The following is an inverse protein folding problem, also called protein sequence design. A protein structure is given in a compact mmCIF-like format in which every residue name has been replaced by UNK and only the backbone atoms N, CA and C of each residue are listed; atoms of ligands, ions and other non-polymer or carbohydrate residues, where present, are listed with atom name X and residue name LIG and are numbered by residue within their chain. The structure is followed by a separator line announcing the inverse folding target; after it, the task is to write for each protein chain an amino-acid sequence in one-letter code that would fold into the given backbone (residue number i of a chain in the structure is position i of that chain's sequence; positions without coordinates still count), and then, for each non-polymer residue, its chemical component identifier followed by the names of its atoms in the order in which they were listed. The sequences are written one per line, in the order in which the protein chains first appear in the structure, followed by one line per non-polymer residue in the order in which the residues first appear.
data_IF_154896588349
#
_entry.id   IF_154896588349
#
_cell.length_a   1.000
_cell.length_b   1.000
_cell.length_c   1.000
_cell.angle_alpha   90.00
_cell.angle_beta   90.00
_cell.angle_gamma   90.00
#
_symmetry.space_group_name_H-M   'P 1'
#
loop_
_entity.id
_entity.type
_entity.pdbx_description
1 polymer ?
#
# COMPACT_ATOMS: atom_id res chain seq x y z
N UNK A 1 -8.40 -25.09 -15.77
CA UNK A 1 -9.15 -25.17 -14.13
C UNK A 1 -7.61 -24.98 -13.09
N UNK A 2 -7.70 -23.93 -12.41
CA UNK A 2 -6.36 -23.77 -11.86
C UNK A 2 -6.25 -24.72 -10.77
N UNK A 3 -4.91 -25.30 -10.39
CA UNK A 3 -5.47 -26.47 -9.51
C UNK A 3 -5.07 -25.59 -8.08
N UNK A 4 -5.60 -26.33 -6.68
CA UNK A 4 -4.61 -26.26 -5.66
C UNK A 4 -3.56 -26.96 -5.53
N UNK A 5 -3.46 -26.59 -4.38
CA UNK A 5 -1.95 -27.33 -4.01
C UNK A 5 -2.12 -26.86 -2.06
N UNK A 6 -1.78 -28.04 -1.51
CA UNK A 6 -1.17 -27.75 -0.16
C UNK A 6 0.04 -28.08 0.17
N UNK A 7 0.43 -27.13 1.09
CA UNK A 7 1.78 -26.98 1.41
C UNK A 7 2.19 -27.53 2.23
N UNK A 8 3.27 -28.17 2.67
CA UNK A 8 3.43 -28.47 4.28
C UNK A 8 4.68 -27.15 4.86
N UNK A 9 4.55 -27.05 5.86
CA UNK A 9 5.13 -25.69 6.54
C UNK A 9 5.57 -25.90 7.52
N UNK A 10 6.57 -25.19 8.49
CA UNK A 10 6.21 -24.92 9.79
C UNK A 10 6.16 -23.20 10.12
N UNK A 11 6.13 -23.13 11.71
CA UNK A 11 5.86 -22.06 12.32
C UNK A 11 7.56 -21.02 12.06
N UNK A 12 7.47 -19.92 11.59
CA UNK A 12 8.28 -19.12 12.34
C UNK A 12 8.27 -17.92 13.33
N UNK A 13 9.17 -17.69 14.03
CA UNK A 13 9.47 -17.63 15.38
C UNK A 13 9.24 -15.26 15.48
N UNK A 14 8.33 -14.66 15.41
CA UNK A 14 8.44 -13.42 15.50
C UNK A 14 7.07 -13.03 14.53
N UNK A 15 6.25 -14.26 13.47
CA UNK A 15 5.44 -13.35 13.12
C UNK A 15 4.48 -12.78 14.11
N UNK A 16 4.81 -12.02 14.77
CA UNK A 16 3.71 -11.31 15.57
C UNK A 16 2.77 -10.18 15.02
N UNK A 17 1.97 -10.02 14.14
CA UNK A 17 1.43 -8.64 13.51
C UNK A 17 1.29 -7.93 14.91
N UNK A 18 1.72 -6.35 15.01
CA UNK A 18 0.71 -5.72 15.78
C UNK A 18 -0.51 -4.71 15.04
N UNK A 19 -0.93 -4.11 15.39
CA UNK A 19 -2.53 -2.51 15.28
C UNK A 19 -1.90 -2.33 13.66
N UNK A 20 -0.39 -2.05 13.42
CA UNK A 20 -0.21 -1.60 12.36
C UNK A 20 0.26 -2.82 11.07
N UNK A 21 -0.13 -4.05 11.29
CA UNK A 21 1.02 -4.83 10.87
C UNK A 21 2.13 -5.89 11.13
N UNK A 22 2.36 -6.86 10.20
CA UNK A 22 3.42 -7.26 10.64
C UNK A 22 5.13 -6.64 9.80
N UNK A 23 5.90 -6.22 10.44
CA UNK A 23 7.49 -5.19 9.99
C UNK A 23 8.38 -6.60 10.17
N UNK A 24 9.27 -6.33 9.12
CA UNK A 24 10.41 -7.15 9.71
C UNK A 24 10.96 -7.03 8.34
N UNK A 25 12.54 -7.10 8.08
CA UNK A 25 13.55 -6.97 7.37
C UNK A 25 13.44 -7.84 6.32
N UNK A 26 13.75 -7.07 4.89
CA UNK A 26 13.20 -7.89 3.51
C UNK A 26 13.82 -9.19 3.41
N UNK A 27 15.23 -9.44 3.79
CA UNK A 27 15.73 -11.01 3.97
C UNK A 27 14.86 -11.58 4.83
N UNK A 28 13.74 -11.37 5.91
CA UNK A 28 12.92 -12.38 6.16
C UNK A 28 11.68 -12.48 5.70
N UNK A 29 11.40 -11.72 4.85
CA UNK A 29 9.80 -12.06 4.12
C UNK A 29 10.22 -13.31 3.17
N UNK A 30 11.94 -13.14 2.45
CA UNK A 30 12.33 -14.06 1.67
C UNK A 30 12.84 -14.85 1.67
N UNK A 31 12.28 -15.50 2.87
CA UNK A 31 12.92 -16.63 3.77
C UNK A 31 11.37 -18.02 2.93
N UNK A 32 12.03 -19.53 2.38
CA UNK A 32 10.97 -20.00 2.01
C UNK A 32 9.75 -20.19 2.92
N UNK A 33 8.42 -20.06 2.49
CA UNK A 33 7.22 -19.95 3.56
C UNK A 33 6.95 -19.08 4.21
N UNK A 34 7.76 -18.11 4.38
CA UNK A 34 7.33 -16.64 5.18
C UNK A 34 6.02 -15.97 5.26
N UNK A 35 6.61 -15.70 4.02
CA UNK A 35 5.23 -15.10 3.41
C UNK A 35 3.77 -15.50 2.99
N UNK A 36 4.60 -16.74 2.70
CA UNK A 36 3.20 -17.77 2.58
C UNK A 36 2.59 -17.80 3.91
N UNK A 37 2.74 -18.18 4.87
CA UNK A 37 2.70 -18.60 6.32
C UNK A 37 2.06 -17.29 7.01
N UNK A 38 2.34 -16.24 6.39
CA UNK A 38 1.77 -14.96 7.31
C UNK A 38 0.77 -14.60 6.37
N UNK A 39 0.37 -14.94 4.82
CA UNK A 39 -1.14 -14.67 4.28
C UNK A 39 -1.65 -15.55 4.62
N UNK A 40 -1.27 -16.84 4.69
CA UNK A 40 -2.61 -17.79 5.17
C UNK A 40 -2.92 -17.18 6.50
N UNK A 41 -1.92 -17.11 7.96
CA UNK A 41 -2.64 -16.85 9.04
C UNK A 41 -3.40 -15.61 8.96
N UNK A 42 -3.04 -14.58 7.90
CA UNK A 42 -4.29 -13.50 7.57
C UNK A 42 -5.10 -13.42 7.32
N UNK A 43 -5.43 -14.73 6.59
CA UNK A 43 -6.81 -14.84 5.79
C UNK A 43 -7.69 -15.53 7.35
N UNK A 44 -7.16 -16.56 7.71
CA UNK A 44 -7.28 -17.68 8.47
C UNK A 44 -7.85 -16.79 9.89
N UNK A 45 -7.32 -15.57 10.15
CA UNK A 45 -7.50 -14.97 11.62
C UNK A 45 -8.23 -13.65 11.69
N UNK A 46 -8.30 -13.50 10.49
CA UNK A 46 -8.85 -11.40 10.27
C UNK A 46 -10.00 -12.40 9.15
N UNK A 47 -10.42 -13.17 8.82
CA UNK A 47 -11.84 -13.60 7.85
C UNK A 47 -12.00 -15.03 8.79
N UNK A 48 -11.10 -16.18 8.71
CA UNK A 48 -12.01 -17.11 9.24
C UNK A 48 -12.86 -17.65 8.26
N UNK A 49 -14.46 -18.01 8.06
CA UNK A 49 -15.32 -18.45 8.31
C UNK A 49 -15.72 -17.82 6.88
N UNK A 50 -15.90 -16.48 6.99
CA UNK A 50 -15.77 -15.57 6.37
C UNK A 50 -15.21 -15.32 4.44
N UNK A 51 -14.23 -16.32 4.83
CA UNK A 51 -13.05 -16.38 3.72
C UNK A 51 -14.18 -16.58 2.09
N UNK A 52 -15.03 -17.60 2.52
CA UNK A 52 -15.57 -17.83 0.81
C UNK A 52 -16.39 -16.51 0.44
N UNK A 53 -16.11 -16.21 -0.85
CA UNK A 53 -16.83 -14.81 -1.18
C UNK A 53 -16.82 -13.75 -0.81
N UNK A 54 -15.77 -13.35 -0.06
CA UNK A 54 -15.09 -11.75 0.56
C UNK A 54 -14.33 -11.56 -0.41
N UNK A 55 -14.80 -9.92 -0.98
CA UNK A 55 -13.84 -9.06 -1.75
C UNK A 55 -13.08 -8.39 -1.04
N UNK A 56 -11.24 -8.65 -1.46
CA UNK A 56 -10.72 -7.90 -0.27
C UNK A 56 -9.53 -6.60 -1.63
N UNK A 57 -9.03 -5.97 -1.04
CA UNK A 57 -8.16 -4.93 -1.47
C UNK A 57 -7.26 -5.04 -1.49
N UNK A 58 -6.01 -5.13 -2.09
CA UNK A 58 -4.74 -5.55 -1.90
C UNK A 58 -4.01 -4.20 -2.62
N UNK A 59 -3.18 -3.72 -1.70
CA UNK A 59 -2.73 -2.19 -1.82
C UNK A 59 -0.87 -2.26 -1.23
N UNK A 60 -0.23 -1.71 -2.00
CA UNK A 60 1.37 -1.10 -1.54
C UNK A 60 1.58 0.36 -1.80
N UNK A 61 2.78 0.75 -0.62
CA UNK A 61 3.47 2.07 -0.94
C UNK A 61 4.91 1.50 -2.02
N UNK A 62 4.79 0.29 -2.93
CA UNK A 62 5.76 0.40 -3.76
C UNK A 62 7.06 0.05 -3.47
N UNK A 63 7.32 -0.31 -2.28
CA UNK A 63 8.78 -0.51 -1.52
C UNK A 63 9.20 -1.88 -2.49
N UNK A 64 10.52 -2.20 -2.15
CA UNK A 64 10.64 -3.39 -2.58
C UNK A 64 10.00 -4.90 -2.08
N UNK A 65 9.91 -5.94 -2.52
CA UNK A 65 8.62 -7.14 -2.24
C UNK A 65 7.47 -6.94 -2.93
N UNK A 66 6.85 -5.49 -2.69
CA UNK A 66 5.43 -5.31 -3.29
C UNK A 66 4.65 -6.31 -4.33
N UNK A 67 5.55 -6.53 -5.51
CA UNK A 67 5.38 -7.05 -6.62
C UNK A 67 5.28 -8.72 -6.14
N UNK A 68 6.23 -9.24 -5.64
CA UNK A 68 6.22 -10.41 -5.41
C UNK A 68 5.13 -10.73 -4.29
N UNK A 69 5.15 -10.10 -3.37
CA UNK A 69 4.19 -10.11 -1.85
C UNK A 69 2.54 -10.43 -2.75
N UNK A 70 2.38 -9.24 -3.92
CA UNK A 70 1.29 -9.13 -4.38
C UNK A 70 0.92 -10.12 -5.15
N UNK A 71 1.61 -10.96 -5.74
CA UNK A 71 1.65 -12.25 -6.67
C UNK A 71 1.53 -13.15 -5.45
N UNK A 72 2.44 -13.64 -4.39
CA UNK A 72 1.67 -14.55 -3.50
C UNK A 72 0.46 -14.53 -3.12
N UNK A 73 -0.19 -13.26 -2.54
CA UNK A 73 -1.33 -13.04 -2.19
C UNK A 73 -2.34 -13.87 -3.16
N UNK A 74 -2.37 -13.16 -4.21
CA UNK A 74 -3.33 -13.58 -5.44
C UNK A 74 -3.08 -15.24 -4.95
N UNK A 75 -2.09 -16.03 -5.29
CA UNK A 75 -2.10 -17.05 -5.31
C UNK A 75 -2.72 -18.40 -4.07
N UNK A 76 -3.00 -17.67 -3.14
CA UNK A 76 -3.20 -17.77 -2.02
C UNK A 76 -4.28 -17.42 -1.73
N UNK A 77 -4.92 -16.06 -2.18
CA UNK A 77 -5.85 -15.60 -2.42
C UNK A 77 -6.83 -16.37 -2.93
N UNK A 78 -6.59 -16.87 -4.23
CA UNK A 78 -7.15 -17.96 -5.35
C UNK A 78 -7.82 -19.54 -4.32
N UNK A 79 -6.99 -19.89 -3.71
CA UNK A 79 -7.07 -21.11 -2.86
C UNK A 79 -7.79 -21.02 -1.91
N UNK A 80 -8.08 -19.62 -1.08
CA UNK A 80 -8.85 -19.15 -0.06
C UNK A 80 -9.87 -18.47 -0.31
N UNK A 81 -9.66 -17.94 -1.32
CA UNK A 81 -10.97 -17.15 -1.75
C UNK A 81 -11.18 -15.74 -1.66
N UNK A 82 -9.99 -15.25 -1.33
CA UNK A 82 -9.60 -13.80 -0.50
C UNK A 82 -8.51 -12.98 -0.54
N UNK A 83 -8.10 -11.89 -0.65
CA UNK A 83 -7.27 -10.91 -0.49
C UNK A 83 -6.29 -10.24 0.79
N UNK A 84 -5.20 -9.32 1.08
CA UNK A 84 -4.40 -8.45 2.01
C UNK A 84 -3.92 -7.22 1.62
N UNK A 85 -3.64 -6.33 2.54
CA UNK A 85 -2.95 -4.87 1.97
C UNK A 85 -1.09 -5.26 2.76
N UNK A 86 -0.29 -4.40 1.78
CA UNK A 86 0.79 -4.58 1.59
C UNK A 86 1.81 -3.22 1.81
N UNK A 87 1.96 -3.41 3.13
CA UNK A 87 2.76 -1.42 4.03
C UNK A 87 3.60 -1.86 5.21
N UNK A 88 4.67 -1.34 5.26
CA UNK A 88 5.75 -0.92 6.41
C UNK A 88 5.29 0.20 6.81
N UNK A 89 4.64 1.15 6.18
CA UNK A 89 4.11 2.51 6.42
C UNK A 89 5.85 3.68 6.45
N UNK A 90 5.77 4.12 7.36
CA UNK A 90 7.16 5.47 7.67
C UNK A 90 8.51 4.92 7.56
N UNK A 91 8.74 3.19 7.96
CA UNK A 91 9.98 2.66 7.27
C UNK A 91 11.04 3.15 6.24
N UNK A 92 11.96 2.71 6.36
CA UNK A 92 12.41 2.79 5.02
C UNK A 92 12.77 1.10 3.65
N UNK A 93 12.43 1.64 2.73
CA UNK A 93 12.70 0.63 1.64
C UNK A 93 13.92 0.63 0.97
N UNK A 94 13.35 -0.91 0.21
CA UNK A 94 15.19 -1.39 -0.49
C UNK A 94 14.99 -2.70 0.03
N UNK A 95 16.68 -3.48 -0.44
CA UNK A 95 16.14 -5.26 -0.61
C UNK A 95 16.84 -5.39 0.97
N UNK A 96 17.79 -4.74 1.80
CA UNK A 96 17.97 -4.61 3.28
C UNK A 96 17.11 -4.13 4.05
N UNK A 97 15.68 -3.03 3.71
CA UNK A 97 15.54 -2.41 4.56
C UNK A 97 14.14 -2.82 4.87
N UNK A 98 13.45 -2.66 5.42
CA UNK A 98 11.67 -2.69 5.87
C UNK A 98 10.67 -3.47 5.21
N UNK A 99 9.83 -4.56 5.31
CA UNK A 99 8.38 -4.48 4.74
C UNK A 99 8.02 -5.07 5.55
N UNK A 100 6.62 -4.39 4.94
CA UNK A 100 5.28 -5.11 5.84
C UNK A 100 4.00 -5.48 5.00
N UNK A 101 3.55 -6.21 5.69
CA UNK A 101 2.10 -6.51 5.70
C UNK A 101 1.14 -6.30 6.87
N UNK A 102 -0.19 -5.73 6.01
CA UNK A 102 -0.86 -5.13 7.03
C UNK A 102 -2.48 -5.24 6.90
N UNK A 103 -3.21 -6.01 7.84
CA UNK A 103 -4.71 -6.06 8.08
C UNK A 103 -5.98 -4.98 8.20
N UNK A 104 -6.27 -4.38 7.20
CA UNK A 104 -7.22 -3.44 7.81
C UNK A 104 -8.42 -4.44 7.50
N UNK A 105 -9.84 -3.58 8.42
CA UNK A 105 -10.96 -4.41 8.74
C UNK A 105 -11.79 -3.47 7.60
N UNK A 106 -13.35 -3.83 7.51
CA UNK A 106 -13.79 -3.63 6.60
C UNK A 106 -14.30 -2.20 6.26
N UNK A 107 -13.85 -1.21 7.38
CA UNK A 107 -14.19 0.02 7.89
C UNK A 107 -13.17 0.97 7.30
N UNK A 108 -11.95 0.12 7.06
CA UNK A 108 -10.55 0.66 6.39
C UNK A 108 -9.66 1.14 7.66
N UNK A 109 -10.13 0.99 9.00
CA UNK A 109 -9.20 0.70 9.88
C UNK A 109 -8.48 -0.12 10.02
N UNK A 110 -7.64 0.27 11.28
CA UNK A 110 -5.98 -1.23 11.49
C UNK A 110 -7.35 -2.23 12.13
N UNK A 111 -6.67 -3.45 12.61
CA UNK A 111 -6.96 -4.67 12.84
C UNK A 111 -6.86 -4.60 14.30
N UNK A 112 -8.29 -4.66 15.04
CA UNK A 112 -8.45 -4.75 16.82
C UNK A 112 -7.21 -5.59 17.04
N UNK A 113 -7.02 -5.68 18.30
CA UNK A 113 -5.96 -6.45 18.86
C UNK A 113 -6.53 -7.88 19.04
N UNK A 114 -8.35 -7.94 18.87
CA UNK A 114 -8.86 -9.27 19.14
C UNK A 114 -8.46 -10.46 17.48
N UNK A 115 -8.34 -9.45 16.43
CA UNK A 115 -7.64 -10.00 15.48
C UNK A 115 -6.37 -10.04 15.32
N UNK A 116 -5.46 -8.91 15.32
CA UNK A 116 -4.38 -9.50 15.35
C UNK A 116 -3.68 -10.71 16.52
N UNK A 117 -4.05 -10.63 17.54
CA UNK A 117 -4.16 -11.84 18.35
C UNK A 117 -4.45 -13.36 17.69
N UNK A 118 -5.56 -13.41 16.64
CA UNK A 118 -6.11 -14.34 15.80
C UNK A 118 -5.39 -15.19 15.38
N UNK A 119 -4.42 -13.23 14.23
CA UNK A 119 -3.77 -13.92 13.49
C UNK A 119 -2.12 -14.46 14.08
N UNK A 120 -1.68 -14.00 15.52
CA UNK A 120 -0.79 -14.44 16.02
C UNK A 120 -0.65 -16.04 16.45
N UNK A 121 -2.12 -16.16 16.58
CA UNK A 121 -2.31 -17.77 16.81
C UNK A 121 -2.02 -18.54 16.19
N UNK A 122 -2.52 -18.23 14.88
CA UNK A 122 -2.35 -19.20 13.62
C UNK A 122 -0.71 -19.03 13.53
N UNK A 123 -0.62 -18.18 13.47
CA UNK A 123 1.16 -18.14 12.57
C UNK A 123 1.94 -19.00 13.71
N UNK A 124 1.43 -19.23 15.05
CA UNK A 124 2.19 -20.55 15.97
C UNK A 124 2.19 -21.75 15.98
N UNK A 125 1.09 -21.78 15.19
CA UNK A 125 0.71 -23.58 15.14
C UNK A 125 0.31 -24.10 13.35
N UNK A 126 0.32 -22.98 12.06
CA UNK A 126 0.57 -23.13 11.24
C UNK A 126 1.17 -24.45 10.25
N UNK A 127 0.70 -25.48 9.81
CA UNK A 127 1.72 -27.02 9.73
C UNK A 127 1.67 -26.88 7.97
N UNK A 128 0.30 -25.99 7.54
CA UNK A 128 -0.06 -26.04 5.66
C UNK A 128 -1.00 -24.93 5.55
N UNK A 129 -0.68 -24.35 4.30
CA UNK A 129 -0.93 -23.47 3.58
C UNK A 129 -1.77 -24.15 2.21
N UNK A 130 -2.80 -23.41 1.64
CA UNK A 130 -3.42 -23.04 0.16
C UNK A 130 -2.80 -22.74 -0.41
N UNK A 131 -2.04 -23.22 -2.10
CA UNK A 131 -1.96 -22.27 -3.26
C UNK A 131 -2.09 -22.63 -3.98
N UNK A 132 -2.84 -21.92 -5.31
CA UNK A 132 -2.70 -22.00 -6.58
C UNK A 132 -1.16 -21.82 -7.27
N UNK A 133 -0.12 -22.70 -6.86
CA UNK A 133 1.39 -22.12 -7.55
C UNK A 133 1.26 -21.36 -8.97
N UNK A 134 0.30 -22.15 -9.83
CA UNK A 134 0.82 -22.13 -11.19
C UNK A 134 0.14 -20.48 -11.82
N UNK A 135 -0.95 -20.12 -10.97
CA UNK A 135 -2.20 -19.11 -11.18
C UNK A 135 -0.88 -17.82 -11.86
N UNK A 136 -0.90 -17.11 -12.73
CA UNK A 136 -0.18 -16.16 -13.27
C UNK A 136 -1.44 -14.87 -13.43
N UNK A 137 -1.21 -14.03 -12.86
CA UNK A 137 -2.22 -12.76 -13.04
C UNK A 137 -0.92 -11.74 -13.16
N UNK A 138 -1.70 -10.93 -14.54
CA UNK A 138 -1.02 -9.52 -14.61
C UNK A 138 -1.57 -8.51 -14.31
N UNK A 139 -1.03 -8.38 -13.13
CA UNK A 139 -1.31 -7.08 -12.48
C UNK A 139 -0.58 -5.57 -12.67
N UNK A 140 -0.32 -5.34 -13.61
CA UNK A 140 0.60 -4.25 -14.20
C UNK A 140 -0.05 -3.27 -15.09
N UNK A 141 -1.06 -3.76 -15.27
CA UNK A 141 -2.25 -2.73 -16.23
C UNK A 141 -3.75 -3.22 -15.56
N UNK A 142 -4.34 -1.55 -15.46
CA UNK A 142 -5.79 -2.12 -15.36
C UNK A 142 -6.89 -2.97 -15.88
N UNK A 143 -7.87 -3.43 -15.85
CA UNK A 143 -8.07 -4.63 -15.98
C UNK A 143 -8.86 -5.67 -15.11
N UNK A 144 -9.98 -7.02 -15.93
CA UNK A 144 -10.30 -7.84 -14.80
C UNK A 144 -9.85 -9.36 -15.77
N UNK A 145 -8.97 -10.23 -14.55
CA UNK A 145 -8.63 -11.27 -14.73
C UNK A 145 -9.77 -12.66 -14.06
N UNK A 146 -10.11 -13.47 -15.06
CA UNK A 146 -10.97 -14.32 -14.35
C UNK A 146 -10.39 -15.53 -14.16
N UNK A 147 -10.42 -16.29 -13.11
CA UNK A 147 -9.81 -17.94 -13.17
C UNK A 147 -11.15 -19.01 -12.21
N UNK A 148 -11.13 -20.09 -12.75
CA UNK A 148 -11.46 -21.29 -12.84
C UNK A 148 -10.81 -21.82 -11.76
N UNK A 149 -11.43 -21.93 -10.28
CA UNK A 149 -9.92 -22.59 -9.63
C UNK A 149 -10.46 -23.98 -8.92
N UNK A 150 -10.32 -25.19 -9.25
CA UNK A 150 -10.28 -26.41 -9.12
C UNK A 150 -10.42 -26.65 -7.70
N UNK A 151 -11.91 -26.95 -7.26
CA UNK A 151 -12.73 -27.18 -5.89
C UNK A 151 -12.81 -26.05 -5.28
N UNK A 152 -12.72 -24.95 -5.85
CA UNK A 152 -13.17 -23.49 -4.97
C UNK A 152 -13.81 -22.81 -5.82
N UNK A 153 -13.92 -22.54 -7.47
CA UNK A 153 -15.37 -21.87 -7.90
C UNK A 153 -14.25 -20.52 -8.56
N UNK A 154 -15.18 -20.24 -9.26
CA UNK A 154 -14.74 -18.69 -9.78
C UNK A 154 -13.95 -17.27 -9.19
N UNK A 155 -12.87 -17.38 -9.39
CA UNK A 155 -12.33 -16.60 -8.94
C UNK A 155 -11.76 -14.62 -9.61
N UNK A 156 -11.34 -13.69 -9.64
CA UNK A 156 -11.75 -12.48 -10.07
C UNK A 156 -10.48 -11.48 -9.41
N UNK A 157 -9.76 -11.24 -10.19
CA UNK A 157 -9.02 -10.09 -10.07
C UNK A 157 -9.26 -9.26 -10.72
N UNK A 158 -9.69 -7.52 -9.96
CA UNK A 158 -10.04 -6.49 -10.73
C UNK A 158 -8.26 -5.92 -10.16
N UNK A 159 -7.84 -5.24 -11.44
CA UNK A 159 -6.68 -4.26 -11.34
C UNK A 159 -7.15 -2.72 -11.09
N UNK A 160 -7.36 -2.09 -10.65
CA UNK A 160 -7.82 -0.73 -10.76
C UNK A 160 -7.08 0.53 -10.65
N UNK A 161 -7.37 1.35 -10.96
CA UNK A 161 -6.71 3.15 -11.14
C UNK A 161 -6.63 2.91 -9.43
N UNK A 162 -5.49 3.44 -9.25
CA UNK A 162 -5.08 3.70 -7.33
C UNK A 162 -5.75 4.83 -7.26
N UNK A 163 -5.83 5.88 -8.04
CA UNK A 163 -5.86 7.29 -7.95
C UNK A 163 -7.50 7.77 -7.86
N UNK A 164 -7.98 7.48 -9.21
CA UNK A 164 -9.49 7.51 -9.68
C UNK A 164 -10.54 7.68 -8.36
N UNK A 165 -10.67 7.11 -8.09
CA UNK A 165 -12.19 6.75 -7.06
C UNK A 165 -12.02 7.40 -5.60
N UNK A 166 -10.24 7.75 -5.33
CA UNK A 166 -10.08 8.57 -4.10
C UNK A 166 -10.30 10.22 -4.48
N UNK A 167 -9.80 10.05 -5.71
CA UNK A 167 -10.08 11.92 -6.13
C UNK A 167 -11.64 12.09 -6.21
N UNK A 168 -12.17 11.08 -6.58
CA UNK A 168 -13.92 11.16 -7.15
C UNK A 168 -14.38 11.91 -6.06
N UNK A 169 -13.83 10.65 -4.38
CA UNK A 169 -14.14 11.01 -2.97
C UNK A 169 -13.82 12.03 -2.10
N UNK A 170 -12.53 12.92 -2.60
CA UNK A 170 -12.13 13.85 -2.68
C UNK A 170 -12.93 15.52 -2.70
N UNK A 171 -13.86 15.16 -4.31
CA UNK A 171 -14.42 16.23 -5.22
C UNK A 171 -15.80 15.96 -4.44
N UNK A 172 -15.84 15.43 -3.36
CA UNK A 172 -17.30 15.46 -3.13
C UNK A 172 -17.50 15.74 -1.54
N UNK A 173 -16.33 15.81 -0.69
CA UNK A 173 -15.49 16.03 0.74
C UNK A 173 -15.17 17.97 0.26
N UNK A 174 -14.49 18.41 -0.80
CA UNK A 174 -13.56 19.78 -0.67
C UNK A 174 -14.22 20.17 -1.81
N UNK A 175 -14.55 21.88 -1.81
CA UNK A 175 -14.50 22.52 -2.82
C UNK A 175 -13.40 22.97 -3.89
N UNK A 176 -13.59 21.88 -4.71
CA UNK A 176 -12.07 21.79 -5.32
C UNK A 176 -11.89 23.43 -6.19
N UNK A 177 -12.80 23.94 -6.65
CA UNK A 177 -13.10 25.21 -7.22
C UNK A 177 -12.60 26.18 -6.53
N UNK A 178 -12.98 26.24 -5.16
CA UNK A 178 -12.92 27.29 -4.45
C UNK A 178 -10.90 27.13 -4.29
N UNK A 179 -10.35 25.62 -3.85
CA UNK A 179 -9.15 25.32 -3.46
C UNK A 179 -8.42 25.71 -5.07
N UNK A 180 -9.12 25.54 -5.89
CA UNK A 180 -7.91 26.47 -7.30
C UNK A 180 -7.99 27.50 -7.30
N UNK A 181 -9.62 28.50 -6.90
CA UNK A 181 -9.08 29.77 -7.07
C UNK A 181 -7.86 30.71 -5.83
N UNK A 182 -7.97 29.65 -4.60
CA UNK A 182 -6.90 30.13 -3.97
C UNK A 182 -5.99 29.93 -4.77
N UNK A 183 -5.05 29.31 -5.32
CA UNK A 183 -3.68 28.07 -5.25
C UNK A 183 -3.97 29.47 -6.75
N UNK A 184 -4.53 29.83 -7.37
CA UNK A 184 -4.86 31.01 -8.85
C UNK A 184 -4.40 32.38 -8.14
N UNK A 185 -4.82 32.28 -7.18
CA UNK A 185 -4.84 33.58 -6.58
C UNK A 185 -5.86 34.47 -7.21
N UNK A 186 -6.70 33.94 -7.51
CA UNK A 186 -8.21 34.81 -8.15
C UNK A 186 -8.78 35.30 -6.84
N UNK A 187 -8.62 34.79 -5.96
CA UNK A 187 -9.34 34.75 -4.25
C UNK A 187 -8.52 36.29 -3.89
N UNK A 188 -6.99 36.23 -4.02
CA UNK A 188 -6.23 36.72 -3.08
C UNK A 188 -5.33 37.77 -4.02
N UNK A 189 -5.60 37.52 -5.45
CA UNK A 189 -4.93 39.25 -6.06
C UNK A 189 -3.23 38.65 -6.30
N UNK A 190 -2.89 36.90 -5.53
CA UNK A 190 -1.47 36.64 -5.46
C UNK A 190 -1.37 35.07 -5.41
N UNK A 191 -0.88 34.37 -6.37
CA UNK A 191 -0.63 32.96 -6.07
C UNK A 191 -0.17 32.65 -5.25
N UNK A 192 -0.90 31.54 -4.26
CA UNK A 192 -0.64 30.64 -3.38
C UNK A 192 0.28 29.47 -3.69
N UNK A 193 1.50 29.79 -3.18
CA UNK A 193 2.34 29.45 -3.77
C UNK A 193 3.13 28.07 -2.53
N UNK A 194 2.61 26.73 -3.21
CA UNK A 194 2.86 25.54 -2.10
C UNK A 194 4.11 24.50 -2.40
N UNK A 195 4.65 24.31 -1.61
CA UNK A 195 5.41 22.49 -1.85
C UNK A 195 5.46 21.61 -1.21
N UNK A 196 5.52 20.41 -2.31
CA UNK A 196 4.99 19.13 -1.52
C UNK A 196 6.19 18.21 -2.09
N UNK A 197 6.35 17.24 -0.70
CA UNK A 197 7.48 16.57 -0.83
C UNK A 197 6.17 15.04 -0.75
N UNK A 198 6.10 14.18 -1.95
CA UNK A 198 5.79 12.82 -1.43
C UNK A 198 6.88 11.48 -0.90
N UNK A 199 8.06 11.89 -0.59
CA UNK A 199 9.61 11.28 -0.38
C UNK A 199 9.49 9.76 -0.96
N UNK A 200 8.92 10.09 -2.42
CA UNK A 200 9.21 9.04 -2.94
C UNK A 200 8.37 7.69 -2.55
N UNK A 201 7.24 8.15 -1.97
CA UNK A 201 6.11 6.83 -1.69
C UNK A 201 5.06 6.92 -2.38
N UNK A 202 4.08 6.41 -1.86
CA UNK A 202 2.49 6.01 -2.61
C UNK A 202 2.06 7.40 -2.87
N UNK A 203 1.65 8.28 -1.90
CA UNK A 203 1.55 9.63 -2.56
C UNK A 203 2.03 10.04 -3.66
N UNK A 204 2.32 10.17 -4.20
CA UNK A 204 3.07 10.81 -5.41
C UNK A 204 2.28 10.97 -6.85
N UNK A 205 1.32 9.80 -7.69
CA UNK A 205 0.41 9.77 -8.35
C UNK A 205 -1.00 10.59 -8.04
N UNK A 206 -1.17 10.79 -6.66
CA UNK A 206 -2.05 11.41 -6.04
C UNK A 206 -2.03 13.22 -6.17
N UNK A 207 -0.77 13.45 -5.59
CA UNK A 207 -0.19 14.64 -5.48
C UNK A 207 -0.51 15.19 -7.01
N UNK A 208 0.06 14.49 -8.19
CA UNK A 208 0.70 14.72 -9.06
C UNK A 208 -1.16 14.46 -9.86
N UNK A 209 -2.48 14.18 -9.70
CA UNK A 209 -3.69 14.13 -10.14
C UNK A 209 -4.71 15.62 -8.99
N UNK A 210 -4.45 15.12 -8.18
CA UNK A 210 -4.88 16.62 -7.66
C UNK A 210 -4.63 17.66 -7.54
N UNK A 211 -3.12 17.76 -7.10
CA UNK A 211 -2.45 18.93 -6.70
C UNK A 211 -2.26 19.81 -8.41
N UNK A 212 -2.02 18.99 -8.72
CA UNK A 212 -1.45 19.62 -10.36
C UNK A 212 -2.38 19.65 -11.22
N UNK A 213 -2.87 18.22 -11.40
CA UNK A 213 -4.05 18.31 -12.91
C UNK A 213 -5.18 18.89 -12.34
N UNK A 214 -5.93 18.57 -10.99
CA UNK A 214 -7.53 19.00 -10.97
C UNK A 214 -7.27 20.70 -10.29
N UNK A 215 -6.05 20.91 -9.20
CA UNK A 215 -6.07 21.85 -8.41
C UNK A 215 -4.61 23.10 -8.98
N UNK A 216 -4.56 22.73 -10.05
CA UNK A 216 -3.34 23.99 -10.95
C UNK A 216 -2.09 24.01 -9.99
N UNK A 217 -1.59 23.56 -8.88
CA UNK A 217 -0.69 23.48 -8.77
C UNK A 217 0.81 23.26 -9.69
N UNK A 218 1.65 24.04 -10.20
CA UNK A 218 2.81 24.44 -10.96
C UNK A 218 3.48 23.13 -10.17
N UNK A 219 3.88 22.34 -11.75
CA UNK A 219 5.61 21.42 -11.15
C UNK A 219 6.59 21.88 -10.19
N UNK A 220 6.95 23.10 -10.70
CA UNK A 220 7.49 24.12 -9.48
C UNK A 220 7.30 23.78 -8.03
N UNK A 221 5.94 23.68 -7.86
CA UNK A 221 4.99 23.60 -6.30
C UNK A 221 5.19 21.91 -5.74
N UNK A 222 6.21 21.34 -6.97
CA UNK A 222 6.75 19.82 -6.13
C UNK A 222 7.91 19.60 -6.14
N UNK A 223 8.61 19.52 -4.59
CA UNK A 223 9.73 19.65 -4.13
C UNK A 223 10.57 18.05 -4.99
N UNK A 224 11.22 18.34 -6.21
CA UNK A 224 11.87 16.96 -6.95
C UNK A 224 10.79 16.46 -7.71
N UNK A 225 9.96 17.31 -8.28
CA UNK A 225 8.65 16.93 -9.36
C UNK A 225 8.85 15.66 -9.91
N UNK A 226 10.20 15.04 -10.72
CA UNK A 226 10.40 13.66 -11.14
C UNK A 226 10.03 13.07 -10.10
N UNK A 227 10.75 12.98 -8.92
CA UNK A 227 11.03 12.18 -7.94
C UNK A 227 9.88 11.77 -6.80
N UNK A 228 9.13 12.74 -6.91
CA UNK A 228 8.15 12.95 -5.95
C UNK A 228 6.62 12.06 -6.49
N UNK A 229 6.20 12.68 -8.11
CA UNK A 229 5.46 11.79 -8.79
C UNK A 229 5.66 10.66 -8.69
N UNK A 230 6.64 9.77 -8.64
CA UNK A 230 7.05 8.42 -8.88
C UNK A 230 7.62 7.70 -7.91
N UNK A 231 6.54 6.85 -7.19
CA UNK A 231 6.63 6.03 -6.16
C UNK A 231 8.07 5.22 -6.16
N UNK A 232 9.19 4.74 -5.70
CA UNK A 232 10.88 4.17 -5.61
C UNK A 232 10.65 2.99 -4.75
N UNK A 233 11.07 1.71 -5.31
CA UNK A 233 11.04 0.83 -4.34
C UNK A 233 11.79 0.84 -2.96
N UNK A 234 12.93 1.61 -3.12
CA UNK A 234 13.64 2.31 -2.03
C UNK A 234 13.67 3.37 -1.20
N UNK A 235 12.76 4.24 -2.29
CA UNK A 235 12.37 5.40 -1.14
C UNK A 235 13.32 6.86 -1.72
N UNK A 236 14.31 6.28 -3.21
CA UNK A 236 15.01 7.28 -3.61
C UNK A 236 16.55 6.91 -2.87
N UNK A 237 16.42 5.93 -1.75
CA UNK A 237 17.86 5.54 -0.22
C UNK A 237 16.93 6.47 0.98
N UNK A 238 16.49 7.03 0.60
CA UNK A 238 15.93 7.85 2.15
C UNK A 238 14.58 7.17 3.12
N UNK A 239 14.35 8.24 4.35
CA UNK A 239 13.57 7.71 5.13
C UNK A 239 12.14 7.99 5.07
N UNK A 240 11.11 7.71 4.39
CA UNK A 240 9.68 8.45 4.12
C UNK A 240 9.14 8.73 5.49
N UNK A 241 9.70 9.65 6.31
CA UNK A 241 9.00 10.18 7.17
C UNK A 241 9.29 11.37 7.74
N UNK A 242 7.90 12.21 7.53
CA UNK A 242 7.93 13.20 7.11
C UNK A 242 7.80 14.36 8.59
N UNK A 243 9.21 13.96 9.15
CA UNK A 243 9.82 14.88 10.66
C UNK A 243 10.91 16.05 9.95
N UNK A 244 11.18 16.63 11.10
CA UNK A 244 12.18 18.03 10.71
C UNK A 244 13.80 17.04 10.53
N UNK A 245 13.91 16.42 11.08
CA UNK A 245 14.98 15.47 10.55
C UNK A 245 14.97 14.74 8.77
N UNK A 246 14.23 14.00 8.69
CA UNK A 246 14.09 13.42 7.22
C UNK A 246 13.58 14.29 6.48
N UNK A 247 12.66 15.16 6.26
CA UNK A 247 12.13 16.11 5.45
C UNK A 247 12.80 17.45 5.44
N UNK A 248 14.38 17.34 5.49
CA UNK A 248 15.10 17.98 5.98
C UNK A 248 15.06 19.45 4.94
N UNK A 249 15.06 18.58 3.33
CA UNK A 249 14.82 19.39 1.99
C UNK A 249 13.68 19.88 2.25
N UNK A 250 12.56 19.62 2.59
CA UNK A 250 11.60 20.83 2.58
C UNK A 250 11.51 21.66 3.26
N UNK A 251 12.38 21.55 4.71
CA UNK A 251 12.45 22.85 5.68
C UNK A 251 13.50 23.42 5.05
N UNK A 252 14.42 23.58 4.46
CA UNK A 252 15.27 24.38 3.80
C UNK A 252 14.68 25.48 3.02
N UNK A 253 13.94 24.42 2.14
CA UNK A 253 13.23 25.28 0.90
C UNK A 253 12.08 26.46 1.27
N UNK A 254 11.26 25.95 2.44
CA UNK A 254 10.37 26.70 3.05
C UNK A 254 10.47 27.89 3.92
N UNK A 255 12.12 27.78 4.46
CA UNK A 255 12.75 28.69 5.04
C UNK A 255 13.07 29.91 4.19
N UNK A 256 13.24 29.92 3.31
CA UNK A 256 13.48 30.59 1.83
C UNK A 256 12.66 31.90 1.60
N UNK A 257 11.04 31.58 2.30
CA UNK A 257 10.26 32.43 2.30
C UNK A 257 9.22 32.86 1.29
N UNK A 258 9.84 31.79 0.12
CA UNK A 258 9.34 31.78 -1.00
C UNK A 258 7.73 31.40 -1.88
N UNK A 259 7.82 29.74 -0.68
CA UNK A 259 6.11 29.59 -0.87
C UNK A 259 5.34 29.71 0.43
N UNK A 260 4.41 29.60 0.57
CA UNK A 260 2.95 29.92 1.72
C UNK A 260 2.25 28.72 2.50
N UNK A 261 3.08 27.69 1.54
CA UNK A 261 2.61 26.02 2.61
C UNK A 261 3.18 24.94 1.94
N UNK A 262 3.72 24.39 3.02
CA UNK A 262 4.58 23.36 2.61
C UNK A 262 4.00 21.94 3.20
N UNK A 263 4.03 20.73 2.89
CA UNK A 263 3.91 19.54 3.18
C UNK A 263 4.77 18.32 2.86
N UNK A 264 5.21 17.35 3.76
CA UNK A 264 5.44 16.25 3.27
C UNK A 264 4.30 14.77 3.67
N UNK A 265 4.37 14.03 2.77
CA UNK A 265 3.60 12.68 3.17
C UNK A 265 5.10 11.49 3.33
N UNK A 266 4.30 10.85 4.41
CA UNK A 266 5.33 9.13 4.83
C UNK A 266 4.87 8.21 3.66
N UNK A 267 5.79 7.27 3.63
CA UNK A 267 5.66 6.12 2.76
C UNK A 267 4.65 5.48 2.07
N UNK A 268 3.30 5.39 3.08
CA UNK A 268 2.02 4.97 2.61
C UNK A 268 0.71 5.97 2.22
N UNK A 269 1.33 7.25 2.82
CA UNK A 269 0.49 8.22 2.85
C UNK A 269 0.25 8.80 3.79
#
# INVERSE_FOLDING_TARGET
MVKVEIVQTKPFQGQKPGTSGLRKRVPEFQQEHYTENFIQAVLDGGLGSKKKGATLVVGGDGRFLCKEAVNVIIKISAANGVGIILTASHNPGGPKADFGIKFNCENGGPAPDAVTNAIYANTTHISTYSICPDLTCDFSQIGRSEFDIDNVGHFVVDVIDSVKDYVELMQKIFDFKKIKSLISGEITGKRFEVLIDSMHGATGPYVSTILCDHLGVEPRGLLRYIDTTTPKPDFGGGHPDPNLTYAKGLVDQMRKGEHDFGAAFDGDG
#
